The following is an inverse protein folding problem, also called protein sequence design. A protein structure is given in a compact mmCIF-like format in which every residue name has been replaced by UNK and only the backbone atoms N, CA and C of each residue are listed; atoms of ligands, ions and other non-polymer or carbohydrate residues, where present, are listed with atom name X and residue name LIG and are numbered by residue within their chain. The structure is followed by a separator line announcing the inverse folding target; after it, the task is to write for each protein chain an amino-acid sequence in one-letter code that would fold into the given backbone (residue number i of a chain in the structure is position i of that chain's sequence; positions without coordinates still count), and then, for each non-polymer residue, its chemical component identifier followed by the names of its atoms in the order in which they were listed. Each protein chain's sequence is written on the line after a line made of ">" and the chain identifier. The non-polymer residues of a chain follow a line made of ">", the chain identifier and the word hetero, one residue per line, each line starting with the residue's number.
data_IF_017544217072
#
_entry.id   IF_017544217072
#
_cell.length_a   1.000
_cell.length_b   1.000
_cell.length_c   1.000
_cell.angle_alpha   90.00
_cell.angle_beta   90.00
_cell.angle_gamma   90.00
#
_symmetry.space_group_name_H-M   'P 1'
#
loop_
_entity.id
_entity.type
_entity.pdbx_description
1 polymer ?
#
# COMPACT_ATOMS: atom_id res chain seq x y z
N UNK A 1 19.74 -1.41 -31.34
CA UNK A 1 20.27 -0.88 -32.83
C UNK A 1 20.62 -1.93 -33.67
N UNK A 2 21.97 -2.74 -33.12
CA UNK A 2 22.46 -4.10 -33.55
C UNK A 2 21.73 -5.01 -34.00
N UNK A 3 20.98 -5.29 -33.18
CA UNK A 3 20.17 -6.32 -33.42
C UNK A 3 18.72 -6.26 -34.33
N UNK A 4 17.66 -5.11 -34.72
CA UNK A 4 16.87 -4.61 -35.86
C UNK A 4 17.44 -4.90 -36.93
N UNK A 5 19.12 -4.26 -37.58
CA UNK A 5 19.98 -4.44 -38.45
C UNK A 5 20.10 -5.77 -39.17
N UNK A 6 20.27 -6.80 -38.26
CA UNK A 6 20.61 -8.46 -38.13
C UNK A 6 19.20 -8.98 -37.94
N UNK A 7 18.04 -8.80 -37.70
CA UNK A 7 16.95 -9.47 -37.69
C UNK A 7 16.34 -10.86 -38.45
N UNK A 8 16.95 -10.54 -39.37
CA UNK A 8 17.06 -11.69 -40.76
C UNK A 8 18.04 -12.68 -41.05
N UNK A 9 19.07 -12.41 -40.12
CA UNK A 9 20.19 -13.70 -39.32
C UNK A 9 19.50 -14.74 -38.34
N UNK A 10 18.38 -14.36 -37.50
CA UNK A 10 18.02 -14.98 -36.28
C UNK A 10 16.57 -15.02 -36.67
N UNK A 11 15.98 -15.75 -37.18
CA UNK A 11 14.73 -16.31 -37.59
C UNK A 11 13.95 -16.71 -36.33
N UNK A 12 14.37 -17.14 -35.02
CA UNK A 12 14.29 -17.62 -34.36
C UNK A 12 14.15 -17.04 -32.98
N UNK A 13 14.88 -15.98 -32.50
CA UNK A 13 15.10 -14.88 -32.01
C UNK A 13 14.01 -13.60 -31.78
N UNK A 14 13.40 -12.99 -30.91
CA UNK A 14 12.50 -11.92 -31.02
C UNK A 14 13.09 -11.02 -30.27
N UNK A 15 13.03 -9.58 -30.19
CA UNK A 15 12.87 -8.43 -29.09
C UNK A 15 11.56 -7.62 -28.80
N UNK A 16 11.17 -8.60 -27.84
CA UNK A 16 9.73 -8.00 -27.31
C UNK A 16 9.73 -6.34 -25.90
N UNK A 17 9.73 -5.30 -26.34
CA UNK A 17 9.11 -4.45 -25.57
C UNK A 17 8.59 -4.78 -24.45
N UNK A 18 8.81 -4.45 -23.10
CA UNK A 18 8.09 -4.68 -22.00
C UNK A 18 7.99 -3.42 -21.05
N UNK A 19 6.57 -3.21 -20.35
CA UNK A 19 6.78 -2.38 -19.16
C UNK A 19 7.38 -2.21 -18.28
N UNK A 20 8.36 -2.04 -17.57
CA UNK A 20 8.41 -2.29 -16.16
C UNK A 20 8.04 -1.21 -15.24
N UNK A 21 7.64 -1.54 -14.07
CA UNK A 21 7.35 -0.46 -13.11
C UNK A 21 8.30 0.15 -12.42
N UNK A 22 8.67 1.31 -11.80
CA UNK A 22 9.57 2.27 -11.14
C UNK A 22 8.49 3.38 -10.09
N UNK A 23 9.72 3.16 -9.27
CA UNK A 23 9.38 3.75 -8.13
C UNK A 23 10.69 4.70 -7.64
N UNK A 24 10.37 5.78 -7.73
CA UNK A 24 12.00 7.17 -8.04
C UNK A 24 12.01 7.46 -6.42
N UNK A 25 11.21 7.61 -5.65
CA UNK A 25 10.95 7.72 -4.57
C UNK A 25 10.71 6.76 -3.37
N UNK A 26 10.89 5.39 -3.67
CA UNK A 26 11.68 4.23 -3.15
C UNK A 26 10.82 3.59 -1.93
N UNK A 27 11.81 3.57 -0.79
CA UNK A 27 11.26 2.87 0.29
C UNK A 27 10.22 4.00 1.11
N UNK A 28 10.39 5.09 1.30
CA UNK A 28 9.46 6.51 2.05
C UNK A 28 8.33 5.86 1.64
N UNK A 29 7.94 5.58 0.61
CA UNK A 29 6.38 5.61 0.08
C UNK A 29 6.03 4.04 -0.24
N UNK A 30 6.92 3.21 0.05
CA UNK A 30 6.42 1.89 0.26
C UNK A 30 4.69 1.26 0.65
N UNK A 31 5.00 1.64 1.84
CA UNK A 31 3.44 1.21 2.60
C UNK A 31 2.27 2.12 2.34
N UNK A 32 2.47 3.28 1.71
CA UNK A 32 1.09 4.48 0.98
C UNK A 32 1.28 4.08 -0.84
N UNK A 33 2.25 4.12 -1.64
CA UNK A 33 1.82 4.12 -3.03
C UNK A 33 1.80 2.11 -2.79
N UNK A 34 2.46 1.83 -2.34
CA UNK A 34 3.04 0.17 -3.10
C UNK A 34 3.50 -0.36 -3.77
N UNK A 35 3.39 -1.30 -4.67
CA UNK A 35 4.16 -2.23 -5.37
C UNK A 35 3.33 -2.84 -6.38
N UNK A 36 3.33 -3.28 -7.80
CA UNK A 36 3.04 -3.92 -8.47
C UNK A 36 4.29 -5.14 -8.61
N UNK A 37 3.91 -6.55 -8.28
CA UNK A 37 4.20 -7.77 -8.35
C UNK A 37 4.21 -8.92 -9.47
N UNK A 38 4.98 -9.73 -9.55
CA UNK A 38 4.09 -10.85 -10.57
C UNK A 38 3.22 -11.50 -10.35
N UNK A 39 2.03 -12.16 -10.97
CA UNK A 39 0.45 -12.52 -10.74
C UNK A 39 1.49 -13.65 -10.36
N UNK A 40 0.57 -14.21 -8.87
CA UNK A 40 0.63 -15.62 -8.42
C UNK A 40 -0.64 -16.42 -8.50
N UNK A 41 -0.25 -17.79 -8.01
CA UNK A 41 -1.86 -18.16 -8.27
C UNK A 41 -3.38 -17.75 -7.68
N UNK A 42 -2.78 -16.84 -6.28
CA UNK A 42 -4.07 -16.49 -5.17
C UNK A 42 -4.51 -14.97 -6.41
N UNK A 43 -3.64 -14.19 -6.88
CA UNK A 43 -3.91 -13.30 -7.82
C UNK A 43 -4.88 -13.86 -8.67
N UNK A 44 -4.45 -14.83 -9.67
CA UNK A 44 -5.31 -15.59 -10.76
C UNK A 44 -6.35 -16.11 -10.31
N UNK A 45 -6.66 -16.28 -8.85
CA UNK A 45 -8.01 -16.89 -8.75
C UNK A 45 -8.75 -15.73 -8.25
N UNK A 46 -8.70 -14.57 -7.74
CA UNK A 46 -9.32 -13.55 -7.66
C UNK A 46 -9.79 -12.61 -9.12
N UNK A 47 -8.68 -13.03 -9.85
CA UNK A 47 -8.93 -12.24 -11.16
C UNK A 47 -10.50 -13.07 -11.78
N UNK A 48 -9.88 -14.31 -11.80
CA UNK A 48 -11.35 -15.57 -12.13
C UNK A 48 -12.79 -15.16 -11.45
N UNK A 49 -12.00 -14.99 -10.53
CA UNK A 49 -13.71 -14.98 -9.43
C UNK A 49 -14.45 -13.04 -9.62
N UNK A 50 -13.51 -12.18 -9.75
CA UNK A 50 -13.93 -10.97 -10.14
C UNK A 50 -14.30 -11.09 -11.79
N UNK A 51 -14.28 -12.01 -12.80
CA UNK A 51 -14.71 -12.30 -14.35
C UNK A 51 -13.61 -11.28 -15.30
N UNK A 52 -12.27 -10.96 -14.61
CA UNK A 52 -11.44 -10.37 -15.11
C UNK A 52 -10.60 -10.88 -15.96
N UNK A 53 -10.60 -11.88 -16.10
CA UNK A 53 -9.82 -12.83 -16.89
C UNK A 53 -9.28 -12.58 -18.30
N UNK A 54 -10.21 -12.45 -19.09
CA UNK A 54 -10.01 -11.78 -20.20
C UNK A 54 -9.07 -10.28 -20.40
N UNK A 55 -9.07 -9.73 -19.38
CA UNK A 55 -8.81 -7.75 -19.25
C UNK A 55 -7.27 -8.66 -18.70
N UNK A 56 -7.26 -9.39 -17.83
CA UNK A 56 -5.81 -9.95 -17.48
C UNK A 56 -4.79 -11.06 -18.16
N UNK A 57 -5.31 -11.20 -19.67
CA UNK A 57 -4.97 -12.26 -20.50
C UNK A 57 -3.48 -12.17 -20.67
N UNK A 58 -2.93 -10.89 -20.94
CA UNK A 58 -1.72 -10.22 -21.58
C UNK A 58 -0.74 -9.69 -20.30
N UNK A 59 -1.59 -9.34 -18.94
CA UNK A 59 -0.93 -8.76 -18.06
C UNK A 59 -0.25 -9.97 -16.99
N UNK A 60 0.80 -9.52 -16.57
CA UNK A 60 1.90 -10.54 -15.87
C UNK A 60 2.09 -10.04 -14.49
N UNK A 61 1.69 -8.80 -14.22
CA UNK A 61 1.91 -7.81 -13.10
C UNK A 61 0.25 -7.43 -12.09
N UNK A 62 0.49 -7.36 -11.03
CA UNK A 62 -0.64 -6.97 -10.54
C UNK A 62 -0.24 -5.74 -8.85
N UNK A 63 -0.78 -4.70 -8.75
CA UNK A 63 -0.56 -4.25 -7.69
C UNK A 63 -1.39 -4.76 -6.34
N UNK A 64 0.16 -4.92 -5.40
CA UNK A 64 0.38 -6.05 -4.53
C UNK A 64 0.20 -5.32 -2.89
N UNK A 65 -0.17 -4.11 -3.11
CA UNK A 65 -0.04 -2.98 -1.76
C UNK A 65 -0.54 -2.06 -2.03
N UNK A 66 -0.71 -0.91 -1.53
CA UNK A 66 -1.41 0.07 -1.13
C UNK A 66 -2.18 1.09 -2.30
N UNK A 67 -1.67 1.78 -2.79
CA UNK A 67 -2.50 2.72 -4.09
C UNK A 67 -2.48 1.79 -4.76
N UNK A 68 -1.73 1.00 -5.58
CA UNK A 68 -1.31 -0.04 -6.63
C UNK A 68 -2.63 -0.70 -6.34
N UNK A 69 -2.53 -1.63 -5.66
CA UNK A 69 -3.44 -3.05 -5.19
C UNK A 69 -4.96 -1.51 -4.87
N UNK A 70 -5.10 -1.11 -4.16
CA UNK A 70 -6.62 -0.40 -3.98
C UNK A 70 -7.56 0.56 -5.40
N UNK A 71 -6.62 0.70 -6.05
CA UNK A 71 -6.90 1.58 -7.46
C UNK A 71 -6.42 0.83 -8.75
N UNK A 72 -6.37 -0.69 -8.40
CA UNK A 72 -5.56 -1.41 -9.97
C UNK A 72 -6.44 -1.51 -10.89
N UNK A 73 -8.16 -1.08 -10.53
CA UNK A 73 -8.68 -1.41 -11.93
C UNK A 73 -9.31 0.00 -12.48
N UNK A 74 -7.99 1.00 -11.65
CA UNK A 74 -8.15 2.39 -12.62
C UNK A 74 -6.79 2.43 -13.19
N UNK A 75 -5.75 1.61 -13.00
CA UNK A 75 -4.36 1.87 -13.05
C UNK A 75 -4.10 0.88 -14.47
N UNK A 76 -4.82 -0.30 -14.58
CA UNK A 76 -4.24 -1.51 -15.26
C UNK A 76 -4.82 -0.83 -16.91
N UNK A 77 -6.12 -0.12 -16.82
CA UNK A 77 -6.27 0.05 -17.96
C UNK A 77 -7.70 -1.14 -18.59
N UNK A 78 -7.46 -1.91 -19.74
CA UNK A 78 -7.97 -2.57 -20.93
C UNK A 78 -6.88 -2.94 -21.87
N UNK A 79 -6.80 -4.65 -21.32
CA UNK A 79 -6.04 -4.60 -22.77
C UNK A 79 -6.87 -5.02 -23.91
N UNK A 80 -5.48 -4.80 -25.21
CA UNK A 80 -5.81 -4.67 -26.69
C UNK A 80 -5.89 -6.19 -26.95
N UNK A 81 -6.29 -6.58 -28.36
CA UNK A 81 -6.08 -7.84 -28.93
C UNK A 81 -5.62 -7.44 -30.55
N UNK A 82 -4.84 -9.02 -30.97
CA UNK A 82 -5.10 -8.79 -32.30
C UNK A 82 -5.03 -10.20 -33.04
N UNK A 83 -6.49 -10.17 -33.97
CA UNK A 83 -6.36 -11.59 -34.79
C UNK A 83 -5.17 -11.57 -35.77
N UNK A 84 -4.42 -12.49 -35.99
CA UNK A 84 -3.14 -12.86 -36.43
C UNK A 84 -3.83 -13.81 -37.43
N UNK A 85 -3.31 -13.93 -38.73
CA UNK A 85 -3.33 -15.28 -39.52
C UNK A 85 -1.57 -15.65 -39.45
N UNK A 86 -1.49 -17.19 -39.08
CA UNK A 86 -0.58 -18.39 -39.12
C UNK A 86 -0.65 -18.99 -40.02
N UNK A 87 1.11 -19.40 -40.24
CA UNK A 87 0.99 -20.39 -41.52
C UNK A 87 1.26 -21.36 -40.40
N UNK A 88 1.31 -23.06 -41.41
CA UNK A 88 1.48 -24.26 -40.62
C UNK A 88 2.53 -23.95 -39.57
N UNK A 89 3.71 -23.43 -40.15
CA UNK A 89 4.42 -23.26 -38.37
C UNK A 89 4.55 -22.48 -37.77
N UNK A 90 3.12 -21.92 -37.38
CA UNK A 90 2.67 -20.84 -36.28
C UNK A 90 3.42 -19.30 -36.62
N UNK A 91 3.92 -18.93 -37.78
CA UNK A 91 4.67 -17.23 -38.06
C UNK A 91 3.25 -16.71 -38.43
N UNK A 92 3.35 -15.56 -37.52
CA UNK A 92 2.34 -14.29 -38.28
C UNK A 92 2.45 -14.11 -39.59
N UNK A 93 1.56 -14.36 -40.91
CA UNK A 93 1.61 -14.05 -42.12
C UNK A 93 0.96 -12.24 -41.90
N UNK A 94 0.20 -12.01 -41.53
CA UNK A 94 -0.78 -10.64 -41.33
C UNK A 94 -1.58 -10.00 -40.16
N UNK A 95 -1.92 -9.14 -39.79
CA UNK A 95 -2.86 -8.70 -39.13
C UNK A 95 -3.96 -8.83 -39.50
N UNK A 96 -5.11 -9.35 -39.05
CA UNK A 96 -6.62 -9.09 -39.81
C UNK A 96 -7.23 -8.50 -39.01
N UNK A 97 -7.32 -7.98 -37.75
CA UNK A 97 -7.92 -7.25 -36.92
C UNK A 97 -7.09 -6.43 -35.88
N UNK A 98 -7.25 -5.49 -35.34
CA UNK A 98 -6.42 -5.46 -33.88
C UNK A 98 -7.14 -4.07 -33.28
N UNK A 99 -7.23 -4.33 -31.92
CA UNK A 99 -7.91 -3.29 -31.19
C UNK A 99 -6.67 -2.97 -30.15
N UNK A 100 -6.36 -1.62 -30.20
CA UNK A 100 -5.38 -1.36 -29.71
C UNK A 100 -5.86 -1.13 -27.84
N UNK A 101 -4.32 -1.82 -27.01
CA UNK A 101 -4.90 -1.67 -25.36
C UNK A 101 -4.99 0.22 -25.29
N UNK A 102 -6.31 0.51 -23.85
CA UNK A 102 -6.39 1.56 -23.57
C UNK A 102 -5.71 1.55 -21.95
N UNK A 103 -5.24 2.64 -22.12
CA UNK A 103 -3.89 3.07 -20.85
C UNK A 103 -4.82 2.89 -19.31
N UNK A 104 -4.54 2.32 -18.60
CA UNK A 104 -5.00 2.74 -17.08
C UNK A 104 -4.87 4.51 -17.34
N UNK A 105 -5.65 4.78 -15.86
CA UNK A 105 -5.75 6.75 -15.87
C UNK A 105 -4.43 7.08 -14.96
N UNK A 106 -4.33 8.24 -14.80
CA UNK A 106 -3.16 8.70 -13.92
C UNK A 106 -4.57 9.29 -12.81
N UNK A 107 -3.02 8.90 -11.12
CA UNK A 107 -3.93 9.13 -9.94
C UNK A 107 -3.28 10.58 -9.76
N UNK A 108 -3.54 11.16 -8.98
CA UNK A 108 -3.62 12.35 -8.20
C UNK A 108 -3.51 12.26 -6.95
N UNK A 109 -2.32 11.94 -6.04
CA UNK A 109 -2.85 11.92 -4.66
C UNK A 109 -2.57 13.06 -3.92
N UNK A 110 -3.11 13.04 -2.25
CA UNK A 110 -2.87 14.12 -1.88
C UNK A 110 -1.67 14.39 -0.94
N UNK A 111 -0.94 13.29 -1.10
CA UNK A 111 -0.16 12.92 -0.33
C UNK A 111 1.04 14.06 -0.52
N UNK A 112 1.63 14.69 0.48
CA UNK A 112 2.58 16.03 0.12
C UNK A 112 3.67 15.78 0.07
N UNK A 113 4.96 15.73 -0.76
CA UNK A 113 6.21 14.80 -0.87
C UNK A 113 6.91 15.38 0.51
N UNK A 114 6.90 16.88 0.35
CA UNK A 114 7.83 17.60 1.79
C UNK A 114 7.00 17.10 2.66
N UNK A 115 6.02 16.97 3.38
CA UNK A 115 6.01 17.06 4.15
C UNK A 115 5.83 15.35 4.79
N UNK A 116 5.83 14.22 4.23
CA UNK A 116 6.23 13.01 3.76
C UNK A 116 7.62 12.66 4.12
N UNK A 117 8.32 13.38 3.84
CA UNK A 117 9.86 13.27 4.26
C UNK A 117 10.28 13.77 5.14
N UNK A 118 9.45 15.21 5.71
CA UNK A 118 9.80 15.40 7.47
C UNK A 118 9.18 14.60 8.34
N UNK A 119 7.91 13.74 7.86
CA UNK A 119 7.46 12.86 9.17
C UNK A 119 8.61 11.65 8.91
N UNK A 120 8.90 11.03 7.59
CA UNK A 120 9.98 10.17 7.68
C UNK A 120 11.10 10.48 8.34
N UNK A 121 11.91 11.53 8.03
CA UNK A 121 13.08 11.88 8.96
C UNK A 121 12.86 11.92 10.02
N UNK A 122 11.44 12.81 11.12
CA UNK A 122 11.59 12.75 12.04
C UNK A 122 10.86 11.34 12.89
N UNK A 123 10.59 10.62 12.35
CA UNK A 123 10.38 8.81 12.66
C UNK A 123 12.06 8.81 13.28
N UNK A 124 12.17 8.74 12.05
CA UNK A 124 14.28 8.08 11.89
C UNK A 124 14.33 6.31 12.34
N UNK A 125 15.05 6.09 12.94
CA UNK A 125 15.25 4.46 13.06
C UNK A 125 13.67 3.71 13.77
N UNK A 126 13.22 5.01 14.19
CA UNK A 126 12.11 4.09 15.33
C UNK A 126 10.37 3.19 14.84
N UNK A 127 10.33 1.97 15.30
CA UNK A 127 9.16 1.48 14.48
C UNK A 127 8.17 2.49 15.15
N UNK A 128 7.54 2.81 14.30
CA UNK A 128 5.92 3.54 14.05
C UNK A 128 5.49 3.80 12.83
N UNK A 129 4.61 4.60 13.09
CA UNK A 129 3.53 5.24 12.04
C UNK A 129 3.41 6.71 12.24
N UNK A 130 3.15 7.53 11.16
CA UNK A 130 2.51 8.86 11.32
C UNK A 130 1.92 9.30 10.44
N UNK A 131 0.45 9.82 10.23
CA UNK A 131 -0.38 9.39 9.86
C UNK A 131 -0.76 11.53 10.22
N UNK A 132 -0.97 12.39 8.86
CA UNK A 132 -0.94 13.73 8.74
C UNK A 132 -2.71 13.80 7.86
N UNK A 133 -3.65 13.90 8.13
CA UNK A 133 -5.41 14.38 7.69
C UNK A 133 -5.55 15.75 8.38
N UNK A 134 -5.91 16.41 6.83
CA UNK A 134 -6.33 18.04 6.36
C UNK A 134 -7.60 17.25 7.25
N UNK A 135 -8.14 17.88 8.77
CA UNK A 135 -9.82 18.03 9.31
C UNK A 135 -10.84 18.54 8.58
N UNK A 136 -10.27 19.19 7.41
CA UNK A 136 -11.66 20.22 6.69
C UNK A 136 -12.56 19.11 5.84
N UNK A 137 -11.27 18.27 5.23
CA UNK A 137 -11.86 17.26 3.78
C UNK A 137 -11.56 16.03 3.99
N UNK A 138 -10.71 15.47 4.64
CA UNK A 138 -10.50 14.37 5.65
C UNK A 138 -9.08 13.78 4.24
N UNK A 139 -8.43 14.62 3.58
CA UNK A 139 -7.51 13.97 2.63
C UNK A 139 -6.22 13.70 3.57
N UNK A 140 -5.48 12.98 3.32
CA UNK A 140 -4.03 12.32 3.45
C UNK A 140 -3.21 12.96 3.46
N UNK A 141 -2.42 13.78 3.99
CA UNK A 141 -1.07 14.99 3.42
C UNK A 141 -0.11 13.68 3.95
N UNK A 142 -0.22 12.82 4.59
CA UNK A 142 1.30 11.93 5.04
C UNK A 142 0.29 10.72 5.76
N UNK A 143 1.59 9.88 5.33
CA UNK A 143 1.21 8.31 5.59
C UNK A 143 2.35 7.75 5.35
N UNK A 144 3.34 7.43 6.87
CA UNK A 144 4.74 7.03 7.04
C UNK A 144 4.50 5.43 7.89
N UNK A 145 4.94 4.54 7.59
CA UNK A 145 5.02 3.52 8.41
C UNK A 145 6.29 3.09 8.49
N UNK A 146 7.03 2.77 9.66
CA UNK A 146 8.31 2.10 9.45
C UNK A 146 8.96 1.15 10.43
N UNK A 147 9.73 0.22 9.92
CA UNK A 147 10.61 0.28 8.77
C UNK A 147 10.62 0.27 7.37
N UNK A 148 10.74 0.65 6.87
CA UNK A 148 10.80 0.73 5.02
C UNK A 148 10.88 -0.65 4.83
N UNK A 149 11.10 -0.84 3.26
CA UNK A 149 11.67 -1.76 2.36
C UNK A 149 12.37 -0.88 1.01
N UNK A 150 12.63 -1.02 0.02
CA UNK A 150 12.88 -0.70 -1.50
C UNK A 150 11.82 -1.57 -2.50
N UNK A 151 10.46 -0.79 -2.88
CA UNK A 151 9.45 -1.54 -3.80
C UNK A 151 9.95 -1.65 -5.07
N UNK A 152 10.99 -1.31 -5.38
CA UNK A 152 11.56 -2.20 -6.72
C UNK A 152 12.34 -2.65 -6.94
N UNK A 153 12.96 -3.69 -5.80
CA UNK A 153 12.69 -5.20 -5.44
C UNK A 153 11.90 -6.28 -6.00
N UNK A 154 10.45 -5.53 -5.33
CA UNK A 154 9.21 -6.55 -6.03
C UNK A 154 8.94 -6.84 -7.34
N UNK A 155 8.78 -5.54 -7.56
CA UNK A 155 8.72 -4.83 -8.98
C UNK A 155 9.46 -5.59 -10.05
N UNK A 156 10.51 -5.90 -9.90
CA UNK A 156 11.95 -6.75 -10.66
C UNK A 156 11.52 -8.06 -10.82
N UNK A 157 10.53 -8.55 -9.61
CA UNK A 157 11.18 -9.75 -9.22
C UNK A 157 12.15 -10.10 -7.67
N UNK A 158 11.90 -10.22 -6.61
CA UNK A 158 12.39 -10.02 -5.72
C UNK A 158 13.44 -11.26 -5.83
N UNK A 159 14.37 -11.20 -4.85
CA UNK A 159 15.59 -12.20 -4.45
C UNK A 159 14.71 -12.79 -3.11
N UNK A 160 15.00 -14.92 -3.47
CA UNK A 160 14.72 -15.16 -2.17
C UNK A 160 14.98 -15.03 -0.80
N UNK A 161 16.88 -15.00 -0.90
CA UNK A 161 17.54 -14.37 0.04
C UNK A 161 16.94 -12.91 0.46
N UNK A 162 16.85 -11.69 0.02
CA UNK A 162 16.46 -10.68 0.44
C UNK A 162 14.99 -10.51 1.09
N UNK A 163 13.73 -11.49 0.49
CA UNK A 163 12.52 -11.44 0.73
C UNK A 163 12.58 -12.64 2.12
N UNK A 164 12.99 -13.36 2.08
CA UNK A 164 13.78 -13.51 3.45
C UNK A 164 13.81 -13.28 4.71
N UNK A 165 15.16 -12.23 4.57
CA UNK A 165 15.39 -11.10 5.70
C UNK A 165 14.34 -10.42 5.81
N UNK A 166 13.57 -10.15 4.91
CA UNK A 166 12.78 -8.95 5.44
C UNK A 166 11.32 -9.68 6.04
N UNK A 167 11.21 -11.25 5.62
CA UNK A 167 10.25 -11.80 6.98
C UNK A 167 10.42 -11.93 8.03
N UNK A 168 12.01 -12.35 7.80
CA UNK A 168 12.64 -12.82 9.41
C UNK A 168 12.62 -11.88 10.00
N UNK A 169 12.47 -10.44 9.74
CA UNK A 169 13.01 -9.04 10.32
C UNK A 169 12.33 -9.09 11.76
N UNK A 170 13.21 -9.00 12.79
CA UNK A 170 12.25 -9.16 13.95
C UNK A 170 11.46 -7.22 14.18
N UNK A 171 12.47 -6.87 13.05
CA UNK A 171 11.36 -5.12 12.84
C UNK A 171 9.99 -4.91 12.15
N UNK A 172 9.98 -6.35 11.55
CA UNK A 172 8.56 -6.59 10.64
C UNK A 172 8.40 -4.99 9.55
N UNK A 173 9.30 -5.11 8.71
CA UNK A 173 9.44 -3.94 7.63
C UNK A 173 7.94 -4.09 7.13
N UNK A 174 7.95 -5.38 6.03
CA UNK A 174 6.58 -5.44 5.79
C UNK A 174 5.06 -5.68 6.25
N UNK A 175 5.05 -4.77 7.98
CA UNK A 175 3.92 -4.50 8.16
C UNK A 175 3.15 -3.22 7.96
N UNK A 176 2.15 -2.69 7.42
CA UNK A 176 2.24 -1.41 7.18
C UNK A 176 1.47 -0.64 8.33
N UNK A 177 2.03 -0.03 9.57
CA UNK A 177 1.80 0.03 10.75
C UNK A 177 0.62 1.24 11.03
N UNK A 178 0.07 2.18 9.98
CA UNK A 178 -0.79 2.69 9.89
C UNK A 178 -2.25 2.38 9.95
N UNK A 179 -2.29 0.70 9.22
CA UNK A 179 -3.69 0.55 8.75
C UNK A 179 -3.33 -0.82 9.83
N UNK A 180 -2.44 -1.53 9.69
CA UNK A 180 -2.40 -3.23 10.18
C UNK A 180 -2.09 -2.90 12.03
N UNK A 181 -1.53 -1.76 12.33
CA UNK A 181 -0.97 -1.69 13.73
C UNK A 181 -1.72 -1.52 14.92
N UNK A 182 -2.20 -2.64 15.35
CA UNK A 182 -2.84 -2.70 16.83
C UNK A 182 -2.20 -2.37 18.19
N UNK A 183 -2.58 -0.74 18.49
CA UNK A 183 -1.95 -0.51 19.77
C UNK A 183 -3.08 -0.30 20.69
N UNK A 184 -2.98 -0.44 22.43
CA UNK A 184 -3.77 0.69 23.21
C UNK A 184 -4.07 2.08 22.44
N UNK A 185 -5.05 2.55 22.30
CA UNK A 185 -4.80 4.15 22.65
C UNK A 185 -4.25 4.89 23.61
N UNK A 186 -4.59 4.60 24.65
CA UNK A 186 -4.02 4.97 25.76
C UNK A 186 -4.43 6.42 25.87
N UNK A 187 -3.89 7.31 26.59
CA UNK A 187 -4.75 8.13 26.84
C UNK A 187 -5.00 9.05 25.96
N UNK A 188 -4.88 8.78 24.13
CA UNK A 188 -5.26 9.48 23.37
C UNK A 188 -7.03 9.31 23.22
N UNK A 189 -7.25 8.48 23.22
CA UNK A 189 -9.34 8.64 23.59
C UNK A 189 -9.77 9.39 24.38
N UNK A 190 -9.52 9.90 25.46
CA UNK A 190 -10.08 11.12 26.47
C UNK A 190 -10.82 11.86 26.26
N UNK A 191 -10.34 12.17 25.23
CA UNK A 191 -11.54 13.50 24.37
C UNK A 191 -12.34 13.03 24.14
N UNK A 192 -12.73 11.53 23.38
CA UNK A 192 -13.85 10.85 22.60
C UNK A 192 -14.36 10.92 24.31
N UNK A 193 -14.02 10.01 24.71
CA UNK A 193 -14.80 9.55 26.41
C UNK A 193 -15.33 10.57 27.22
N UNK A 194 -14.94 11.63 27.27
CA UNK A 194 -15.42 13.64 27.55
C UNK A 194 -16.20 14.14 27.07
N UNK A 195 -16.24 13.73 25.75
CA UNK A 195 -17.43 14.20 24.81
C UNK A 195 -18.60 13.15 24.86
N UNK A 196 -18.81 12.32 24.93
CA UNK A 196 -19.85 10.96 25.36
C UNK A 196 -20.16 10.95 27.09
N UNK A 197 -19.68 11.86 27.86
CA UNK A 197 -19.93 11.88 29.25
C UNK A 197 -20.77 13.06 29.24
N UNK A 198 -20.02 14.34 28.93
CA UNK A 198 -20.82 15.39 28.88
C UNK A 198 -22.29 15.41 27.86
N UNK A 199 -22.23 14.57 26.75
CA UNK A 199 -23.71 14.85 25.51
C UNK A 199 -24.53 13.37 26.53
N UNK A 200 -24.26 12.62 27.32
CA UNK A 200 -25.22 11.81 28.02
C UNK A 200 -25.06 12.34 29.28
N UNK A 201 -24.70 13.62 29.61
CA UNK A 201 -25.15 13.71 31.21
C UNK A 201 -24.61 13.59 32.49
N UNK A 202 -23.40 12.85 31.99
CA UNK A 202 -22.86 12.22 33.41
C UNK A 202 -21.80 12.82 33.98
N UNK A 203 -21.30 13.71 33.35
CA UNK A 203 -20.57 15.07 33.58
C UNK A 203 -20.81 16.27 33.12
N UNK A 204 -20.28 17.21 33.67
CA UNK A 204 -21.12 18.77 32.99
C UNK A 204 -19.15 19.29 33.15
N UNK A 205 -19.11 20.68 32.08
CA UNK A 205 -17.50 21.49 32.48
C UNK A 205 -17.30 21.89 33.26
N UNK A 206 -18.48 21.96 34.42
CA UNK A 206 -18.19 22.52 36.19
C UNK A 206 -17.78 21.24 37.10
N UNK A 207 -17.93 20.12 36.79
CA UNK A 207 -18.27 18.95 37.56
C UNK A 207 -16.47 18.95 38.12
N UNK A 208 -16.36 18.82 39.04
CA UNK A 208 -14.61 19.01 39.67
C UNK A 208 -14.82 17.55 40.70
N UNK A 209 -13.69 16.71 40.57
CA UNK A 209 -13.68 15.40 41.41
C UNK A 209 -12.53 15.62 42.10
N UNK A 210 -12.10 15.29 43.11
CA UNK A 210 -10.89 15.34 43.86
C UNK A 210 -10.02 13.85 43.55
N UNK A 211 -8.56 13.80 43.23
CA UNK A 211 -8.50 12.71 42.91
C UNK A 211 -7.15 12.68 43.48
N UNK A 212 -6.97 11.41 44.36
CA UNK A 212 -6.02 11.14 45.37
C UNK A 212 -4.59 10.51 44.52
N UNK A 213 -4.28 10.26 43.19
CA UNK A 213 -3.74 9.69 42.58
C UNK A 213 -3.81 7.97 42.14
N UNK A 214 -5.35 8.37 42.96
CA UNK A 214 -6.29 6.56 42.47
C UNK A 214 -7.79 6.58 42.86
N UNK A 215 -8.46 5.77 41.92
CA UNK A 215 -9.66 5.75 42.42
C UNK A 215 -10.00 3.84 42.61
N UNK A 216 -11.01 3.64 43.41
CA UNK A 216 -11.23 2.48 43.36
C UNK A 216 -13.02 2.41 43.39
N UNK A 217 -13.46 1.30 42.48
CA UNK A 217 -14.39 0.82 42.16
C UNK A 217 -15.26 0.34 43.47
N UNK A 218 -16.76 1.11 43.79
CA UNK A 218 -17.69 1.19 44.86
C UNK A 218 -17.55 -0.35 45.52
N UNK A 219 -17.20 -0.80 46.50
CA UNK A 219 -17.52 -2.53 46.76
C UNK A 219 -16.36 -3.18 46.58
N UNK A 220 -15.07 -2.84 46.04
CA UNK A 220 -14.00 -3.19 45.64
C UNK A 220 -12.39 -2.85 46.29
N UNK A 221 -11.58 -3.72 46.94
CA UNK A 221 -10.39 -2.73 47.34
C UNK A 221 -9.37 -2.67 46.10
N UNK A 222 -9.24 -3.09 45.13
CA UNK A 222 -8.66 -2.78 44.06
C UNK A 222 -8.35 -1.01 43.62
N UNK A 223 -7.19 -0.73 43.46
CA UNK A 223 -7.28 0.71 42.73
C UNK A 223 -6.28 0.71 41.86
N UNK A 224 -7.52 1.65 40.77
CA UNK A 224 -6.74 1.64 39.72
C UNK A 224 -5.92 3.06 39.72
N UNK A 225 -4.59 2.62 39.30
CA UNK A 225 -4.02 4.27 40.00
C UNK A 225 -3.83 5.38 38.72
N UNK A 226 -3.63 6.97 38.76
CA UNK A 226 -2.99 7.54 38.04
C UNK A 226 -2.08 7.83 37.66
N UNK A 227 -1.35 8.29 36.55
CA UNK A 227 0.17 8.53 35.84
C UNK A 227 0.61 9.36 37.16
N UNK A 228 -0.20 10.29 37.84
CA UNK A 228 0.62 11.27 38.98
C UNK A 228 0.13 10.67 40.10
N UNK A 229 1.12 10.66 41.00
CA UNK A 229 0.88 9.74 42.34
C UNK A 229 0.53 10.81 43.36
N UNK A 230 0.65 12.03 43.50
CA UNK A 230 -0.13 12.59 43.77
C UNK A 230 -1.88 13.67 43.85
N UNK A 231 -2.01 13.26 42.30
CA UNK A 231 -3.20 14.03 41.66
C UNK A 231 -2.52 15.60 40.73
#
# INVERSE_FOLDING_TARGET
>A
ALFSINRHLFSSVDVVEGFNRYYPLGEEFVHSIGYVARIDENDLKNISESGENSNYSATTHIGKLGIEESYESFLHGKVGYQKVEVNAEGRVIRVLERRAAKSGKNLYLTINLSLQRIATESLGRKKGAIVAVDPRDGRVLVFVSSPTYDPNKFASGIDTQLYNSLLSSKDKPLINRVIQGKYPPGSTIKPFLGLIALENGTSNTKKEVWCPGWFSLKGHEHRYRDWKKEG
#
